data_IF_916524200124
#
_entry.id   IF_916524200124
#
_cell.length_a   1.000
_cell.length_b   1.000
_cell.length_c   1.000
_cell.angle_alpha   90.00
_cell.angle_beta   90.00
_cell.angle_gamma   90.00
#
_symmetry.space_group_name_H-M   'P 1'
#
loop_
_entity.id
_entity.type
_entity.pdbx_description
1 polymer ?
#
# COMPACT_ATOMS: atom_id res chain seq x y z
N UNK A 1 5.75 80.21 -16.43
CA UNK A 1 4.73 79.96 -15.27
C UNK A 1 5.47 78.42 -15.20
N UNK A 2 6.29 78.46 -13.97
CA UNK A 2 6.65 77.39 -12.89
C UNK A 2 5.70 76.26 -12.93
N UNK A 3 5.98 75.17 -12.66
CA UNK A 3 5.47 74.32 -11.52
C UNK A 3 6.10 73.50 -11.28
N UNK A 4 7.36 73.34 -9.65
CA UNK A 4 7.61 71.99 -9.63
C UNK A 4 6.96 71.15 -8.42
N UNK A 5 6.77 69.84 -8.85
CA UNK A 5 6.71 68.97 -7.48
C UNK A 5 6.97 67.95 -7.32
N UNK A 6 7.85 68.24 -6.06
CA UNK A 6 8.67 67.15 -5.86
C UNK A 6 8.42 66.15 -5.14
N UNK A 7 9.01 64.92 -4.69
CA UNK A 7 8.74 63.87 -3.88
C UNK A 7 7.49 62.80 -3.63
N UNK A 8 7.57 62.11 -4.34
CA UNK A 8 7.45 60.54 -3.50
C UNK A 8 8.35 59.67 -3.63
N UNK A 9 9.30 59.81 -2.91
CA UNK A 9 9.94 58.45 -2.96
C UNK A 9 9.24 56.90 -2.35
N UNK A 10 9.06 55.54 -3.40
CA UNK A 10 8.36 54.98 -3.48
C UNK A 10 9.75 53.58 -3.27
N UNK A 11 10.33 54.00 -1.96
CA UNK A 11 10.74 52.29 -1.27
C UNK A 11 9.66 52.02 -0.29
N UNK A 12 9.41 50.79 -0.45
CA UNK A 12 9.42 49.42 0.88
C UNK A 12 9.55 48.56 -0.48
N UNK A 13 10.27 47.47 0.04
CA UNK A 13 11.13 46.93 -1.22
C UNK A 13 10.24 45.63 -1.88
N UNK A 14 10.33 44.97 -2.64
CA UNK A 14 9.92 43.74 -3.39
C UNK A 14 11.25 42.84 -2.88
N UNK A 15 10.79 41.84 -2.14
CA UNK A 15 12.19 41.07 -1.75
C UNK A 15 11.68 40.29 -2.63
N UNK A 16 12.61 40.17 -3.82
CA UNK A 16 12.67 39.18 -4.78
C UNK A 16 13.16 38.47 -4.49
N UNK A 17 13.46 37.69 -3.17
CA UNK A 17 13.92 36.65 -3.03
C UNK A 17 13.30 35.55 -1.30
N UNK A 18 12.10 36.47 -1.19
CA UNK A 18 11.35 35.54 -0.19
C UNK A 18 10.39 34.48 -0.96
N UNK A 19 9.71 35.02 -1.76
CA UNK A 19 8.88 34.00 -2.35
C UNK A 19 9.26 32.52 -3.25
N UNK A 20 9.94 32.62 -3.41
CA UNK A 20 10.74 31.40 -4.20
C UNK A 20 10.91 30.29 -3.13
N UNK A 21 11.21 30.35 -2.08
CA UNK A 21 11.79 29.31 -0.84
C UNK A 21 10.01 29.00 -0.18
N UNK A 22 9.48 30.03 -0.21
CA UNK A 22 8.17 29.70 0.48
C UNK A 22 7.12 29.05 -0.23
N UNK A 23 6.88 29.02 -1.47
CA UNK A 23 6.63 28.32 -2.68
C UNK A 23 7.02 26.58 -2.49
N UNK A 24 8.28 27.08 -3.09
CA UNK A 24 9.31 25.57 -2.47
C UNK A 24 8.73 24.94 -1.38
N UNK A 25 8.97 25.68 -0.24
CA UNK A 25 8.85 24.72 1.27
C UNK A 25 7.56 24.05 1.04
N UNK A 26 6.46 25.16 0.79
CA UNK A 26 5.10 24.57 0.83
C UNK A 26 4.71 23.49 -0.25
N UNK A 27 5.31 23.56 -1.09
CA UNK A 27 4.79 22.66 -2.44
C UNK A 27 5.58 21.33 -1.85
N UNK A 28 7.31 21.50 -1.36
CA UNK A 28 7.33 20.19 -0.79
C UNK A 28 7.14 19.60 0.24
N UNK A 29 6.53 20.31 1.13
CA UNK A 29 5.60 19.74 2.64
C UNK A 29 4.30 19.03 1.67
N UNK A 30 3.81 19.72 0.67
CA UNK A 30 2.39 19.12 -0.27
C UNK A 30 2.96 17.79 -0.96
N UNK A 31 3.86 18.02 -1.41
CA UNK A 31 3.98 16.67 -1.96
C UNK A 31 4.70 15.43 -0.95
N UNK A 32 5.29 15.83 -0.30
CA UNK A 32 5.65 15.24 1.31
C UNK A 32 4.50 14.36 1.80
N UNK A 33 3.18 15.55 1.99
CA UNK A 33 2.04 14.71 2.50
C UNK A 33 1.06 13.73 1.41
N UNK A 34 1.47 14.04 0.47
CA UNK A 34 0.53 13.40 -0.95
C UNK A 34 1.50 12.18 -0.70
N UNK A 35 2.84 12.35 -0.76
CA UNK A 35 3.39 10.43 -0.86
C UNK A 35 3.21 10.18 0.51
N UNK A 36 3.38 10.68 1.40
CA UNK A 36 3.13 10.26 2.88
C UNK A 36 1.65 9.26 2.85
N UNK A 37 0.53 10.10 2.04
CA UNK A 37 -0.95 9.39 2.57
C UNK A 37 -0.77 8.12 1.65
N UNK A 38 -0.42 8.36 0.44
CA UNK A 38 -0.23 7.20 -0.59
C UNK A 38 0.39 6.27 0.28
N UNK A 39 1.30 6.51 0.62
CA UNK A 39 2.32 5.17 1.09
C UNK A 39 1.79 4.87 2.19
N UNK A 40 1.08 5.06 3.26
CA UNK A 40 0.32 4.70 4.27
C UNK A 40 -0.91 3.99 3.75
N UNK A 41 -1.73 4.33 2.44
CA UNK A 41 -2.80 3.55 2.16
C UNK A 41 -2.33 2.22 1.64
N UNK A 42 -0.90 2.56 0.63
CA UNK A 42 -0.60 0.92 0.29
C UNK A 42 0.08 -0.22 1.41
N UNK A 43 0.52 1.00 2.50
CA UNK A 43 0.89 0.03 3.82
C UNK A 43 -0.14 -1.01 4.74
N UNK A 44 -0.96 0.10 4.19
CA UNK A 44 -2.71 -0.44 4.89
C UNK A 44 -2.88 -1.51 4.23
N UNK A 45 -3.39 -1.16 3.18
CA UNK A 45 -4.32 -2.29 2.10
C UNK A 45 -3.19 -3.47 1.99
N UNK A 46 -1.57 -3.69 2.16
CA UNK A 46 -0.60 -4.76 2.44
C UNK A 46 -1.19 -5.35 3.43
N UNK A 47 -1.33 -4.98 4.55
CA UNK A 47 -1.57 -5.52 5.74
C UNK A 47 -3.07 -5.74 5.95
N UNK A 48 -4.15 -5.53 5.80
CA UNK A 48 -5.52 -6.32 5.52
C UNK A 48 -5.24 -7.38 4.47
N UNK A 49 -4.84 -7.31 3.13
CA UNK A 49 -4.43 -8.61 2.80
C UNK A 49 -3.87 -9.14 3.18
N UNK A 50 -2.45 -9.10 3.98
CA UNK A 50 -2.19 -10.49 4.89
C UNK A 50 -2.55 -10.84 6.09
N UNK A 51 -3.85 -10.15 6.44
CA UNK A 51 -4.72 -10.42 7.67
C UNK A 51 -5.83 -11.59 7.22
N UNK A 52 -6.56 -11.32 5.59
CA UNK A 52 -7.59 -11.70 4.80
C UNK A 52 -6.10 -13.39 4.57
N UNK A 53 -5.17 -13.26 4.14
CA UNK A 53 -4.13 -14.27 3.82
C UNK A 53 -4.14 -15.18 5.00
N UNK A 54 -3.42 -15.08 6.70
CA UNK A 54 -3.50 -15.56 7.20
C UNK A 54 -4.95 -16.01 7.92
N UNK A 55 -5.93 -15.32 7.79
CA UNK A 55 -7.51 -16.28 7.64
C UNK A 55 -7.74 -17.55 6.81
N UNK A 56 -7.31 -17.42 5.44
CA UNK A 56 -7.36 -18.59 4.57
C UNK A 56 -6.41 -19.81 4.39
N UNK A 57 -5.23 -19.34 5.69
CA UNK A 57 -4.41 -20.36 5.87
C UNK A 57 -4.92 -21.03 7.23
N UNK A 58 -5.51 -20.47 7.74
CA UNK A 58 -6.30 -21.40 9.50
C UNK A 58 -7.09 -21.95 8.89
N UNK A 59 -8.51 -21.32 7.43
CA UNK A 59 -9.37 -22.29 7.08
C UNK A 59 -8.69 -23.48 6.28
N UNK A 60 -8.07 -23.35 5.69
CA UNK A 60 -7.06 -24.28 4.67
C UNK A 60 -6.81 -25.40 5.89
N UNK A 61 -5.88 -25.11 6.91
CA UNK A 61 -5.39 -26.05 8.07
C UNK A 61 -6.79 -26.54 9.02
N UNK A 62 -7.67 -25.83 9.19
CA UNK A 62 -8.72 -26.57 9.66
C UNK A 62 -9.66 -27.75 8.34
N UNK A 63 -10.04 -27.23 7.36
CA UNK A 63 -10.58 -28.47 6.49
C UNK A 63 -9.56 -28.90 5.92
N UNK A 64 -8.21 -29.36 5.97
CA UNK A 64 -7.41 -30.43 5.58
C UNK A 64 -7.68 -31.43 7.06
N UNK A 65 -7.33 -31.00 8.24
CA UNK A 65 -8.13 -32.05 9.46
C UNK A 65 -9.12 -32.69 9.59
N UNK A 66 -10.57 -32.07 8.56
CA UNK A 66 -12.17 -32.06 8.38
C UNK A 66 -11.51 -33.32 7.38
N UNK A 67 -11.04 -33.08 6.48
CA UNK A 67 -10.97 -34.32 5.54
C UNK A 67 -10.21 -35.24 6.01
N UNK A 68 -9.10 -35.32 6.71
CA UNK A 68 -8.29 -36.71 7.41
C UNK A 68 -9.20 -36.99 8.22
N UNK A 69 -10.11 -36.72 8.85
CA UNK A 69 -11.07 -37.65 9.80
C UNK A 69 -12.07 -37.91 8.86
N UNK A 70 -12.44 -37.32 7.96
CA UNK A 70 -13.80 -38.22 6.91
C UNK A 70 -13.34 -39.36 5.97
N UNK A 71 -12.09 -38.78 5.70
CA UNK A 71 -11.30 -40.00 5.19
C UNK A 71 -10.69 -41.03 5.66
N UNK A 72 -10.93 -41.03 7.50
CA UNK A 72 -10.50 -42.35 8.34
C UNK A 72 -11.68 -42.93 8.44
N UNK A 73 -12.83 -41.89 8.59
CA UNK A 73 -13.81 -42.50 8.59
C UNK A 73 -14.70 -43.63 7.39
N UNK A 74 -14.17 -43.27 6.26
CA UNK A 74 -14.94 -43.83 4.84
C UNK A 74 -13.81 -45.21 4.98
N UNK A 75 -12.32 -45.56 5.37
CA UNK A 75 -11.74 -46.02 5.51
C UNK A 75 -12.50 -47.38 6.43
N UNK A 76 -13.22 -47.11 7.84
CA UNK A 76 -13.54 -48.25 8.22
C UNK A 76 -15.01 -48.47 7.93
N UNK A 77 -15.74 -47.41 7.00
CA UNK A 77 -17.12 -47.50 6.36
C UNK A 77 -16.96 -47.24 5.00
N UNK A 78 -16.84 -47.94 4.25
CA UNK A 78 -16.51 -47.38 2.55
C UNK A 78 -17.81 -46.84 2.24
N UNK A 79 -19.13 -47.20 2.74
CA UNK A 79 -20.40 -47.06 2.46
C UNK A 79 -21.27 -46.00 2.97
N UNK A 80 -20.21 -44.98 3.56
CA UNK A 80 -20.90 -43.90 4.38
C UNK A 80 -21.18 -42.83 3.26
N UNK A 81 -22.19 -42.74 2.69
CA UNK A 81 -22.52 -41.20 1.70
C UNK A 81 -22.76 -40.79 2.61
N UNK A 82 -22.64 -40.08 3.70
CA UNK A 82 -22.67 -39.20 4.29
C UNK A 82 -21.01 -38.47 4.42
N UNK A 83 -20.76 -39.21 4.86
CA UNK A 83 -19.38 -38.87 4.58
C UNK A 83 -18.00 -38.76 3.29
N UNK A 84 -19.27 -39.50 2.64
CA UNK A 84 -18.65 -39.50 0.89
C UNK A 84 -18.90 -38.05 0.75
N UNK A 85 -20.00 -37.54 0.55
CA UNK A 85 -20.83 -36.60 0.42
C UNK A 85 -19.80 -35.18 0.96
N UNK A 86 -19.93 -35.25 2.13
CA UNK A 86 -18.91 -33.90 2.96
C UNK A 86 -17.46 -34.08 2.74
N UNK A 87 -16.55 -34.90 2.55
CA UNK A 87 -15.56 -35.51 2.01
C UNK A 87 -15.26 -34.93 0.44
N UNK A 88 -16.53 -34.74 -0.21
CA UNK A 88 -16.47 -34.34 -1.46
C UNK A 88 -16.59 -32.44 -1.24
N UNK A 89 -17.59 -31.95 -0.44
CA UNK A 89 -18.01 -30.79 -0.39
C UNK A 89 -16.68 -30.26 0.16
N UNK A 90 -15.49 -30.67 1.31
CA UNK A 90 -14.75 -29.94 1.89
C UNK A 90 -13.51 -30.26 1.00
N UNK A 91 -13.30 -31.08 0.20
CA UNK A 91 -12.24 -31.16 -1.02
C UNK A 91 -12.82 -29.35 -2.34
N UNK A 92 -14.09 -29.73 -2.58
CA UNK A 92 -14.11 -28.20 -3.06
C UNK A 92 -14.47 -27.22 -2.70
N UNK A 93 -14.22 -26.72 -1.23
CA UNK A 93 -13.89 -25.92 -0.90
C UNK A 93 -12.52 -25.81 -0.60
N UNK A 94 -11.56 -26.58 -0.06
CA UNK A 94 -10.27 -26.50 -0.32
C UNK A 94 -9.65 -25.77 -1.34
N UNK A 95 -10.00 -26.73 -2.69
CA UNK A 95 -10.29 -26.06 -3.95
C UNK A 95 -10.10 -24.58 -4.29
N UNK A 96 -11.62 -24.10 -3.75
CA UNK A 96 -11.31 -22.48 -4.14
C UNK A 96 -10.70 -21.49 -2.80
N UNK A 97 -10.57 -22.20 -1.40
CA UNK A 97 -9.67 -21.62 -0.65
C UNK A 97 -8.01 -21.44 -1.05
N UNK A 98 -7.85 -22.40 -1.95
CA UNK A 98 -6.57 -22.70 -2.73
C UNK A 98 -6.52 -21.42 -4.21
N UNK A 99 -7.24 -21.01 -4.08
CA UNK A 99 -7.09 -20.23 -5.76
C UNK A 99 -7.68 -18.63 -4.90
N UNK A 100 -8.33 -18.83 -3.55
CA UNK A 100 -8.07 -17.57 -3.23
C UNK A 100 -6.51 -17.09 -2.36
N UNK A 101 -5.96 -18.00 -1.81
CA UNK A 101 -4.88 -17.88 -1.47
C UNK A 101 -3.90 -17.50 -2.40
N UNK A 102 -3.80 -17.83 -3.54
CA UNK A 102 -3.01 -17.83 -4.68
C UNK A 102 -3.22 -16.15 -4.53
N UNK A 103 -4.27 -15.95 -4.90
CA UNK A 103 -4.69 -14.55 -5.90
C UNK A 103 -4.07 -13.47 -4.59
N UNK A 104 -4.47 -13.52 -3.21
CA UNK A 104 -4.01 -13.07 -1.83
C UNK A 104 -2.86 -12.77 -1.74
N UNK A 105 -1.89 -13.89 -2.03
CA UNK A 105 -0.55 -13.85 -1.97
C UNK A 105 0.38 -13.16 -3.13
N UNK A 106 -0.55 -13.08 -4.23
CA UNK A 106 0.26 -12.14 -5.38
C UNK A 106 -0.25 -10.79 -5.54
N UNK A 107 -1.44 -10.29 -4.88
CA UNK A 107 -1.99 -9.04 -4.68
C UNK A 107 -1.10 -8.50 -3.60
N UNK A 108 -1.10 -9.07 -2.23
CA UNK A 108 0.32 -9.08 -1.30
C UNK A 108 1.34 -8.73 -1.92
N UNK A 109 2.53 -9.53 -2.95
CA UNK A 109 3.83 -9.15 -3.54
C UNK A 109 3.22 -8.23 -4.77
N UNK A 110 2.34 -7.52 -5.15
CA UNK A 110 2.19 -6.56 -6.04
C UNK A 110 1.87 -4.93 -5.27
N UNK A 111 1.24 -5.36 -3.98
CA UNK A 111 1.43 -3.62 -2.86
C UNK A 111 2.77 -3.57 -2.73
N UNK A 112 3.28 -4.87 -2.15
CA UNK A 112 4.61 -4.89 -1.57
C UNK A 112 5.87 -3.92 -2.60
N UNK A 113 5.74 -4.33 -3.71
CA UNK A 113 6.74 -4.13 -4.73
C UNK A 113 6.43 -2.72 -5.26
N UNK A 114 4.92 -2.20 -4.86
CA UNK A 114 4.34 -0.91 -5.02
C UNK A 114 5.11 -0.20 -4.33
N UNK A 115 4.96 -0.17 -3.19
CA UNK A 115 5.11 0.21 -2.07
C UNK A 115 7.05 0.53 -2.28
N UNK A 116 7.74 -0.34 -2.35
CA UNK A 116 9.18 -0.14 -2.68
C UNK A 116 9.54 0.48 -3.72
N UNK A 117 8.85 0.29 -4.79
CA UNK A 117 9.11 1.31 -6.00
C UNK A 117 8.42 2.70 -5.79
N UNK A 118 7.44 2.96 -4.89
CA UNK A 118 7.38 4.83 -4.50
C UNK A 118 8.53 5.00 -3.30
N UNK A 119 8.93 4.43 -2.27
CA UNK A 119 9.89 4.36 -1.32
C UNK A 119 11.60 5.02 -2.26
N UNK A 120 11.60 4.02 -3.38
CA UNK A 120 12.97 4.43 -3.97
C UNK A 120 12.49 5.48 -5.00
N UNK A 121 11.53 6.11 -5.13
CA UNK A 121 11.39 6.85 -6.21
C UNK A 121 11.41 8.46 -4.96
N UNK A 122 10.56 8.64 -3.93
CA UNK A 122 11.33 9.20 -2.80
C UNK A 122 12.12 9.82 -2.51
N UNK A 123 13.39 8.69 -1.84
CA UNK A 123 14.44 8.49 -1.38
C UNK A 123 15.02 8.99 -3.06
N UNK A 124 14.96 8.66 -4.15
CA UNK A 124 15.79 9.72 -5.27
C UNK A 124 15.25 11.01 -5.41
N UNK A 125 14.22 11.27 -5.22
CA UNK A 125 13.66 12.44 -5.27
C UNK A 125 14.24 13.49 -4.52
N UNK A 126 14.31 12.78 -2.98
CA UNK A 126 14.92 13.13 -1.88
C UNK A 126 16.53 13.54 -2.13
N UNK A 127 17.48 12.71 -2.88
CA UNK A 127 18.60 12.98 -3.09
C UNK A 127 19.25 13.92 -3.95
N UNK A 128 18.07 14.14 -5.05
CA UNK A 128 18.20 15.23 -6.24
C UNK A 128 18.07 17.06 -5.46
N UNK A 129 16.81 16.79 -4.82
CA UNK A 129 16.44 18.02 -4.08
C UNK A 129 17.55 18.83 -3.16
N UNK A 130 18.32 17.42 -2.47
CA UNK A 130 19.48 18.03 -1.34
C UNK A 130 20.94 18.45 -2.36
N UNK A 131 21.33 17.64 -3.50
CA UNK A 131 21.98 18.43 -4.56
C UNK A 131 21.92 19.92 -5.11
N UNK A 132 20.60 20.25 -5.31
CA UNK A 132 19.64 21.07 -5.51
C UNK A 132 20.46 22.49 -4.54
N UNK A 133 19.77 21.96 -3.26
CA UNK A 133 20.20 23.21 -1.91
C UNK A 133 21.60 23.53 -1.79
N UNK A 134 22.59 22.42 -2.21
CA UNK A 134 23.84 22.61 -1.98
C UNK A 134 24.96 23.43 -2.93
N UNK A 135 23.69 23.37 -3.99
CA UNK A 135 24.39 24.12 -5.21
C UNK A 135 24.36 25.51 -5.54
N UNK A 136 23.13 25.81 -4.85
CA UNK A 136 22.69 27.47 -4.96
C UNK A 136 23.45 28.21 -3.45
#
# INVERSE_FOLDING_TARGET
>A
MDMQLQNQTYEKPTPAGADIIGFGMASKQAARDIMGSAADNLRGSYMETMADLSAIEEDISALEVEMSDLTSRLVQNPHDRAAQRSLMESRQMYAGLQEDRQYFQQHADSLQKEYDARSQVTAKAGLTLDSYIKAA
#
